data_IF_557431536052
#
_entry.id   IF_557431536052
#
_cell.length_a   1.000
_cell.length_b   1.000
_cell.length_c   1.000
_cell.angle_alpha   90.00
_cell.angle_beta   90.00
_cell.angle_gamma   90.00
#
_symmetry.space_group_name_H-M   'P 1'
#
loop_
_entity.id
_entity.type
_entity.pdbx_description
1 polymer ?
#
# COMPACT_ATOMS: atom_id res chain seq x y z
N UNK A 1 -32.18 14.33 5.33
CA UNK A 1 -31.52 13.08 4.76
C UNK A 1 -30.70 12.68 5.15
N UNK A 2 -29.48 13.66 5.02
CA UNK A 2 -28.09 13.30 5.37
C UNK A 2 -27.44 14.16 6.73
N UNK A 3 -28.22 15.22 6.91
CA UNK A 3 -27.76 15.83 8.21
C UNK A 3 -28.45 15.43 9.42
N UNK A 4 -29.80 14.50 9.63
CA UNK A 4 -30.95 13.69 10.09
C UNK A 4 -29.79 12.23 10.46
N UNK A 5 -29.43 11.44 9.22
CA UNK A 5 -28.44 10.68 9.66
C UNK A 5 -27.66 10.37 10.77
N UNK A 6 -26.85 11.85 10.73
CA UNK A 6 -25.34 12.31 11.22
C UNK A 6 -25.79 12.32 12.75
N UNK A 7 -27.21 13.25 12.52
CA UNK A 7 -27.34 13.43 13.74
C UNK A 7 -27.68 12.68 14.74
N UNK A 8 -28.63 11.45 14.47
CA UNK A 8 -28.98 10.26 15.45
C UNK A 8 -27.95 9.04 15.23
N UNK A 9 -27.16 9.22 14.16
CA UNK A 9 -25.88 8.21 14.47
C UNK A 9 -26.75 6.86 13.56
N UNK A 10 -27.47 7.27 12.68
CA UNK A 10 -28.09 5.89 11.60
C UNK A 10 -27.39 5.20 10.66
N UNK A 11 -27.66 3.90 10.70
CA UNK A 11 -26.59 3.05 9.99
C UNK A 11 -27.42 3.14 8.13
N UNK A 12 -28.30 3.67 8.49
CA UNK A 12 -29.26 3.42 6.97
C UNK A 12 -30.37 4.93 6.31
N UNK A 13 -30.15 5.23 5.42
CA UNK A 13 -30.83 6.51 5.10
C UNK A 13 -31.97 6.13 3.78
N UNK A 14 -33.23 6.14 3.90
CA UNK A 14 -34.08 5.95 2.51
C UNK A 14 -34.62 7.44 2.29
N UNK A 15 -34.14 7.82 1.17
CA UNK A 15 -35.34 8.95 0.40
C UNK A 15 -36.09 7.93 -0.44
N UNK A 16 -36.96 8.44 -0.79
CA UNK A 16 -38.85 8.33 -1.36
C UNK A 16 -38.79 8.94 -2.23
N UNK A 17 -39.21 9.05 -3.60
CA UNK A 17 -39.22 10.10 -4.32
C UNK A 17 -40.44 9.54 -5.44
N UNK A 18 -41.04 10.36 -5.75
CA UNK A 18 -42.55 10.23 -7.10
C UNK A 18 -41.35 9.86 -8.62
N UNK A 19 -40.69 10.49 -8.52
CA UNK A 19 -39.65 10.60 -9.95
C UNK A 19 -38.52 10.17 -9.85
N UNK A 20 -37.97 9.63 -9.64
CA UNK A 20 -36.76 8.98 -9.54
C UNK A 20 -35.71 9.69 -10.67
N UNK A 21 -34.71 10.47 -10.59
CA UNK A 21 -34.17 11.23 -11.64
C UNK A 21 -32.88 11.12 -11.98
N UNK A 22 -32.00 11.08 -12.74
CA UNK A 22 -30.50 10.49 -13.06
C UNK A 22 -29.56 11.36 -11.78
N UNK A 23 -29.90 12.58 -11.26
CA UNK A 23 -29.15 13.18 -10.56
C UNK A 23 -29.31 12.66 -8.96
N UNK A 24 -30.65 11.97 -8.61
CA UNK A 24 -31.17 11.03 -7.23
C UNK A 24 -30.45 10.17 -7.48
N UNK A 25 -30.24 8.95 -8.41
CA UNK A 25 -29.77 7.51 -8.34
C UNK A 25 -27.99 8.21 -8.23
N UNK A 26 -27.41 9.06 -9.05
CA UNK A 26 -25.82 9.31 -8.87
C UNK A 26 -25.29 9.92 -7.49
N UNK A 27 -26.36 10.58 -6.95
CA UNK A 27 -26.41 10.94 -5.13
C UNK A 27 -26.39 10.10 -4.84
N UNK A 28 -27.15 9.26 -4.66
CA UNK A 28 -27.62 8.04 -3.54
C UNK A 28 -25.99 7.02 -3.96
N UNK A 29 -26.14 6.86 -5.25
CA UNK A 29 -24.54 6.04 -5.32
C UNK A 29 -23.49 6.55 -5.19
N UNK A 30 -22.70 7.55 -5.37
CA UNK A 30 -22.10 8.40 -4.71
C UNK A 30 -21.66 8.02 -3.31
N UNK A 31 -23.02 8.46 -2.05
CA UNK A 31 -22.95 8.12 -1.19
C UNK A 31 -22.86 6.75 -0.74
N UNK A 32 -23.04 5.70 -1.25
CA UNK A 32 -22.71 4.06 -0.95
C UNK A 32 -20.85 4.12 -1.28
N UNK A 33 -20.62 4.53 -1.89
CA UNK A 33 -19.51 4.54 -2.13
C UNK A 33 -18.65 5.61 -1.39
N UNK A 34 -18.97 6.73 -1.14
CA UNK A 34 -18.10 7.49 0.02
C UNK A 34 -18.46 7.08 1.18
N UNK A 35 -19.35 6.80 1.91
CA UNK A 35 -20.22 6.34 3.39
C UNK A 35 -20.32 4.99 3.71
N UNK A 36 -20.02 4.66 5.32
CA UNK A 36 -20.37 3.68 5.78
C UNK A 36 -21.85 3.32 6.22
N UNK A 37 -22.31 4.27 6.11
CA UNK A 37 -24.46 4.33 5.98
C UNK A 37 -24.57 3.62 4.86
N UNK A 38 -25.92 2.95 4.71
CA UNK A 38 -26.85 2.15 3.55
C UNK A 38 -27.35 3.73 3.16
N UNK A 39 -27.86 3.65 2.13
CA UNK A 39 -28.70 4.64 1.32
C UNK A 39 -29.47 4.04 0.04
N UNK A 40 -31.11 4.21 0.16
CA UNK A 40 -31.59 3.55 -0.79
C UNK A 40 -32.19 4.65 -1.09
N UNK A 41 -32.95 4.48 -2.82
CA UNK A 41 -33.48 5.25 -3.41
C UNK A 41 -34.53 4.16 -3.71
N UNK A 42 -35.76 4.55 -3.35
CA UNK A 42 -37.42 3.99 -3.34
C UNK A 42 -38.34 5.47 -4.21
N UNK A 43 -38.72 4.28 -5.34
CA UNK A 43 -39.51 4.75 -5.95
C UNK A 43 -41.11 4.90 -5.14
N UNK A 44 -41.93 5.53 -5.10
CA UNK A 44 -43.33 5.50 -4.61
C UNK A 44 -44.61 5.96 -5.48
N UNK A 45 -45.46 4.45 -5.81
CA UNK A 45 -46.10 4.92 -6.90
C UNK A 45 -47.88 4.71 -6.08
N UNK A 46 -49.18 4.97 -6.44
CA UNK A 46 -50.34 4.58 -6.62
C UNK A 46 -50.86 3.30 -7.09
N UNK A 47 -51.13 2.09 -6.87
CA UNK A 47 -51.72 1.61 -8.00
C UNK A 47 -52.74 0.86 -7.35
N UNK A 48 -53.55 0.33 -7.99
CA UNK A 48 -54.79 -0.12 -8.03
C UNK A 48 -55.55 -1.19 -9.21
N UNK A 49 -55.63 -2.51 -7.82
CA UNK A 49 -56.09 -3.74 -8.71
C UNK A 49 -57.71 -3.49 -8.54
N UNK A 50 -58.64 -3.47 -9.94
CA UNK A 50 -59.99 -3.85 -9.67
C UNK A 50 -60.46 -2.26 -8.76
N UNK A 51 -61.01 -2.52 -8.16
CA UNK A 51 -62.55 -1.44 -7.63
C UNK A 51 -61.32 -1.30 -6.07
N UNK A 52 -60.71 -2.37 -5.73
CA UNK A 52 -59.93 -1.87 -4.49
C UNK A 52 -59.52 -0.57 -4.19
N UNK A 53 -59.06 0.04 -2.72
CA UNK A 53 -58.26 1.10 -2.54
C UNK A 53 -57.03 1.48 -2.98
N UNK A 54 -56.40 2.01 -3.90
CA UNK A 54 -55.10 2.54 -4.02
C UNK A 54 -53.99 1.56 -2.93
N UNK A 55 -52.97 1.28 -2.94
CA UNK A 55 -52.35 0.53 -2.66
C UNK A 55 -50.87 1.28 -3.01
N UNK A 56 -49.55 1.30 -2.11
CA UNK A 56 -48.18 1.91 -2.26
C UNK A 56 -47.80 0.71 -2.89
N UNK A 57 -47.07 1.32 -4.07
CA UNK A 57 -45.98 -0.01 -4.42
C UNK A 57 -44.43 0.95 -4.52
N UNK A 58 -43.82 -0.24 -3.69
CA UNK A 58 -42.52 0.41 -3.58
C UNK A 58 -41.73 -0.13 -4.30
N UNK A 59 -40.68 0.38 -5.33
CA UNK A 59 -39.58 0.17 -6.07
C UNK A 59 -38.20 0.62 -5.95
N UNK A 60 -37.74 -0.07 -5.42
CA UNK A 60 -36.25 -0.16 -5.13
C UNK A 60 -35.11 0.51 -6.30
N UNK A 61 -34.89 2.11 -6.52
CA UNK A 61 -34.17 2.14 -7.67
C UNK A 61 -32.68 2.22 -7.32
N UNK A 62 -31.82 2.47 -5.99
CA UNK A 62 -30.79 2.14 -5.87
C UNK A 62 -30.87 1.83 -4.68
N UNK A 63 -29.98 0.72 -4.57
CA UNK A 63 -29.46 -0.11 -3.04
C UNK A 63 -28.03 -0.27 -2.41
N UNK A 64 -27.91 -0.38 -1.03
CA UNK A 64 -26.91 -1.00 -0.84
C UNK A 64 -26.56 -1.84 -1.12
N UNK A 65 -26.05 -2.53 -2.02
CA UNK A 65 -25.31 -3.91 -2.03
C UNK A 65 -24.05 -4.09 -1.00
N UNK A 66 -24.03 -5.28 -0.92
CA UNK A 66 -23.11 -6.00 -0.18
C UNK A 66 -21.57 -5.47 -0.81
N UNK A 67 -21.45 -5.36 -2.04
CA UNK A 67 -20.38 -5.04 -2.66
C UNK A 67 -19.87 -4.04 -3.10
N UNK A 68 -21.39 -2.84 -2.96
CA UNK A 68 -20.76 -1.29 -3.21
C UNK A 68 -19.98 -1.15 -1.50
N UNK A 69 -20.58 -1.56 -0.68
CA UNK A 69 -20.17 -1.30 0.64
C UNK A 69 -18.61 -1.29 1.08
N UNK A 70 -18.34 -2.99 0.78
CA UNK A 70 -16.88 -3.56 0.53
C UNK A 70 -16.24 -2.42 -0.24
N UNK A 71 -16.88 -1.87 -1.35
CA UNK A 71 -15.81 -0.88 -2.28
C UNK A 71 -15.65 0.34 -1.28
N UNK A 72 -16.48 0.60 -1.12
CA UNK A 72 -16.32 1.75 -0.04
C UNK A 72 -15.43 1.73 1.59
N UNK A 73 -15.55 0.50 2.22
CA UNK A 73 -14.78 0.12 3.40
C UNK A 73 -13.10 -0.05 2.87
N UNK A 74 -12.59 -0.76 1.60
CA UNK A 74 -11.88 -0.81 0.89
C UNK A 74 -11.14 0.14 0.83
N UNK A 75 -11.52 1.28 0.32
CA UNK A 75 -11.33 2.74 -0.15
C UNK A 75 -10.72 3.34 0.60
N UNK A 76 -11.50 3.38 2.08
CA UNK A 76 -11.59 4.10 3.63
C UNK A 76 -10.01 3.17 4.17
N UNK A 77 -10.13 1.82 4.05
CA UNK A 77 -9.05 1.51 4.80
C UNK A 77 -7.44 1.62 3.66
N UNK A 78 -7.66 1.63 2.45
CA UNK A 78 -6.44 1.88 1.29
C UNK A 78 -5.88 3.26 1.79
N UNK A 79 -6.82 4.22 2.00
CA UNK A 79 -6.77 5.65 2.28
C UNK A 79 -5.49 5.39 3.55
N UNK A 80 -6.41 4.87 5.04
CA UNK A 80 -5.81 4.90 6.10
C UNK A 80 -4.34 4.10 6.02
N UNK A 81 -4.33 3.68 4.87
CA UNK A 81 -2.93 2.46 4.69
C UNK A 81 -2.01 3.22 4.12
N UNK A 82 -2.32 4.20 2.98
CA UNK A 82 -1.40 5.45 2.79
C UNK A 82 -0.85 6.56 3.36
N UNK A 83 -1.88 6.89 4.20
CA UNK A 83 -1.14 7.69 5.82
C UNK A 83 -0.14 7.59 6.22
N UNK A 84 -0.98 5.76 7.05
CA UNK A 84 0.17 5.26 8.04
C UNK A 84 1.90 5.67 7.29
N UNK A 85 1.60 5.07 5.93
CA UNK A 85 3.10 4.79 4.63
C UNK A 85 3.62 5.74 4.83
N UNK A 86 3.03 6.71 4.66
CA UNK A 86 3.77 8.62 4.50
C UNK A 86 4.27 8.60 5.97
N UNK A 87 3.22 8.79 7.03
CA UNK A 87 4.02 9.11 8.18
C UNK A 87 5.27 8.11 8.91
N UNK A 88 5.15 7.14 8.92
CA UNK A 88 6.03 5.70 8.96
C UNK A 88 7.27 6.20 7.93
N UNK A 89 7.21 6.65 6.85
CA UNK A 89 8.69 7.22 5.81
C UNK A 89 9.27 8.28 6.65
N UNK A 90 8.18 9.02 6.90
CA UNK A 90 8.82 10.44 7.18
C UNK A 90 9.19 10.18 8.64
N UNK A 91 9.00 9.65 9.68
CA UNK A 91 9.74 9.51 10.78
C UNK A 91 11.22 8.98 10.38
N UNK A 92 11.46 7.89 9.35
CA UNK A 92 12.04 6.95 9.10
C UNK A 92 13.28 7.64 8.78
N UNK A 93 13.05 8.50 7.71
CA UNK A 93 13.66 9.46 6.72
C UNK A 93 14.32 10.18 7.49
N UNK A 94 13.49 11.27 8.55
CA UNK A 94 14.17 12.21 9.34
C UNK A 94 15.22 11.26 10.81
N UNK A 95 15.16 10.16 11.09
CA UNK A 95 15.92 9.83 11.79
C UNK A 95 17.64 9.17 11.08
N UNK A 96 16.91 8.57 10.08
CA UNK A 96 18.03 8.05 9.00
C UNK A 96 18.96 9.49 8.72
N UNK A 97 18.98 10.69 7.89
CA UNK A 97 19.39 11.62 7.81
C UNK A 97 20.89 11.83 9.04
N UNK A 98 20.28 11.65 10.08
CA UNK A 98 21.18 11.54 11.21
C UNK A 98 22.35 10.75 10.90
N UNK A 99 22.41 9.56 10.56
CA UNK A 99 23.31 8.34 10.40
C UNK A 99 23.61 8.01 9.31
N UNK A 100 23.15 8.16 8.09
CA UNK A 100 23.71 8.06 6.69
C UNK A 100 22.49 9.50 5.79
N UNK A 101 23.74 9.14 4.48
CA UNK A 101 22.85 10.58 3.09
C UNK A 101 22.95 8.89 2.56
N UNK A 102 22.49 8.11 2.77
CA UNK A 102 21.85 7.32 1.19
C UNK A 102 20.17 7.60 0.99
N UNK A 103 19.23 7.85 1.45
CA UNK A 103 18.17 8.17 1.38
C UNK A 103 17.77 9.77 2.05
N UNK A 104 18.86 10.39 1.65
CA UNK A 104 18.50 12.09 2.64
C UNK A 104 18.02 13.02 1.23
N UNK A 105 18.07 12.52 0.01
CA UNK A 105 17.07 13.53 -0.72
C UNK A 105 15.83 12.45 -1.35
N UNK A 106 15.54 11.33 -1.01
CA UNK A 106 14.23 11.13 -1.06
C UNK A 106 12.90 11.79 -0.44
N UNK A 107 11.75 11.59 -0.64
CA UNK A 107 10.65 11.90 -0.04
C UNK A 107 9.59 11.13 0.02
N UNK A 108 9.39 11.49 1.65
CA UNK A 108 8.18 10.21 2.26
C UNK A 108 7.09 9.91 1.11
N UNK A 109 6.83 9.03 1.02
CA UNK A 109 5.15 8.75 -0.02
C UNK A 109 3.96 7.64 0.45
N UNK A 110 3.26 7.25 -0.18
CA UNK A 110 2.27 6.02 0.20
C UNK A 110 2.43 4.33 -0.05
N UNK A 111 3.38 4.66 -1.04
CA UNK A 111 3.71 3.62 -1.08
C UNK A 111 4.45 2.57 -0.34
N UNK A 112 4.55 1.32 -0.57
CA UNK A 112 5.30 0.35 0.62
C UNK A 112 6.95 0.25 0.36
N UNK A 113 7.08 1.34 -0.08
CA UNK A 113 8.79 1.04 -0.65
C UNK A 113 9.09 2.72 -0.76
N UNK A 114 10.46 2.51 -0.52
CA UNK A 114 11.24 4.04 -0.86
C UNK A 114 12.37 3.15 -1.10
N UNK A 115 13.45 3.91 -2.30
CA UNK A 115 14.52 3.20 -3.04
C UNK A 115 15.85 4.34 -3.23
N UNK A 116 16.74 4.40 -3.13
CA UNK A 116 17.83 5.20 -3.00
C UNK A 116 18.92 4.43 -4.28
N UNK A 117 19.45 5.23 -4.85
CA UNK A 117 20.71 4.33 -6.74
C UNK A 117 21.65 4.20 -5.64
N UNK A 118 21.90 3.36 -5.77
CA UNK A 118 23.71 2.45 -5.94
C UNK A 118 24.86 3.64 -6.39
N UNK A 119 24.12 4.26 -7.37
CA UNK A 119 25.01 4.81 -8.57
C UNK A 119 25.44 4.08 -9.53
N UNK A 120 24.99 2.37 -9.60
CA UNK A 120 24.52 1.86 -10.24
C UNK A 120 23.38 1.54 -11.54
N UNK A 121 23.48 1.98 -12.61
CA UNK A 121 22.19 1.51 -13.63
C UNK A 121 21.28 0.14 -13.00
N UNK A 122 19.74 0.41 -12.63
CA UNK A 122 19.37 -1.28 -12.31
C UNK A 122 20.05 -1.88 -10.67
N UNK A 123 20.58 -1.00 -10.28
CA UNK A 123 20.32 -1.22 -8.32
C UNK A 123 20.20 -0.33 -7.93
N UNK A 124 19.75 -0.39 -6.74
CA UNK A 124 19.05 0.04 -5.80
C UNK A 124 18.65 -0.14 -4.04
N UNK A 125 19.50 0.69 -3.62
CA UNK A 125 18.64 0.43 -1.99
C UNK A 125 17.84 0.69 -1.80
N UNK A 126 16.52 -0.26 -1.44
CA UNK A 126 15.30 -0.07 -1.04
C UNK A 126 15.36 -0.54 0.85
N UNK A 127 14.06 0.55 0.99
CA UNK A 127 13.60 -0.32 2.45
C UNK A 127 12.09 -0.31 2.29
N UNK A 128 11.48 -1.26 2.26
CA UNK A 128 10.28 -2.29 2.19
C UNK A 128 9.44 -1.83 3.31
N UNK A 129 8.15 -1.46 3.94
CA UNK A 129 7.15 -1.89 4.68
C UNK A 129 6.05 -2.78 4.39
N UNK A 130 5.68 -3.63 5.49
CA UNK A 130 4.19 -4.55 5.47
C UNK A 130 3.55 -4.39 6.07
N UNK A 131 2.03 -4.94 6.77
CA UNK A 131 1.84 -4.31 8.06
C UNK A 131 2.10 -5.02 8.99
N UNK A 132 2.66 -6.15 9.09
CA UNK A 132 3.06 -6.48 10.18
C UNK A 132 4.84 -7.31 10.15
N UNK A 133 5.64 -6.97 9.08
CA UNK A 133 6.65 -7.08 8.71
C UNK A 133 7.61 -5.72 7.98
N UNK A 134 8.97 -5.84 8.27
CA UNK A 134 9.58 -4.60 7.64
C UNK A 134 10.82 -5.38 6.84
N UNK A 135 11.08 -4.60 5.76
CA UNK A 135 12.55 -5.47 4.92
C UNK A 135 13.34 -4.53 4.19
N UNK A 136 14.56 -4.63 4.43
CA UNK A 136 16.21 -4.06 3.91
C UNK A 136 15.91 -5.04 2.13
N UNK A 137 16.40 -4.06 0.98
CA UNK A 137 17.11 -4.93 0.24
C UNK A 137 18.13 -4.58 -0.86
N UNK A 138 18.54 -4.69 -1.65
CA UNK A 138 19.37 -4.60 -2.77
C UNK A 138 18.60 -5.09 -4.04
N UNK A 139 17.84 -4.27 -4.63
CA UNK A 139 16.86 -4.61 -5.80
C UNK A 139 17.84 -4.13 -7.09
N UNK A 140 17.31 -4.98 -7.99
CA UNK A 140 17.99 -5.61 -8.95
C UNK A 140 17.27 -5.65 -10.47
N UNK A 141 17.32 -4.36 -11.11
CA UNK A 141 16.53 -4.20 -12.63
C UNK A 141 16.56 -3.74 -13.23
N UNK A 142 17.39 -3.75 -14.50
CA UNK A 142 17.20 -2.98 -15.48
C UNK A 142 16.39 -3.02 -16.79
N UNK A 143 15.23 -3.66 -16.52
CA UNK A 143 14.25 -3.57 -17.40
C UNK A 143 13.79 -5.15 -18.50
N UNK A 144 12.67 -4.83 -18.89
CA UNK A 144 12.34 -6.34 -19.25
C UNK A 144 13.36 -7.00 -20.49
N UNK A 145 13.79 -5.61 -21.48
CA UNK A 145 14.82 -6.71 -22.03
C UNK A 145 15.98 -6.96 -21.55
N UNK A 146 17.06 -6.14 -20.77
CA UNK A 146 17.79 -6.52 -19.89
C UNK A 146 17.73 -8.02 -19.00
N UNK A 147 16.50 -9.20 -18.95
CA UNK A 147 16.36 -9.64 -17.95
C UNK A 147 17.99 -10.86 -17.53
N UNK A 148 18.29 -11.26 -18.74
CA UNK A 148 19.58 -11.97 -18.66
C UNK A 148 20.93 -11.32 -17.81
N UNK A 149 20.84 -9.90 -18.32
CA UNK A 149 21.82 -8.98 -17.24
C UNK A 149 21.63 -8.78 -16.13
N UNK A 150 20.13 -8.61 -15.50
CA UNK A 150 19.72 -8.98 -14.01
C UNK A 150 20.25 -10.49 -13.43
N UNK A 151 19.75 -11.23 -13.85
CA UNK A 151 20.48 -12.77 -13.77
C UNK A 151 22.09 -12.38 -13.36
N UNK A 152 23.01 -12.16 -14.18
CA UNK A 152 24.28 -12.31 -14.63
C UNK A 152 24.76 -10.90 -13.80
N UNK A 153 24.00 -10.06 -13.02
CA UNK A 153 24.88 -9.14 -11.93
C UNK A 153 24.41 -9.83 -11.05
N UNK A 154 23.18 -10.64 -10.54
CA UNK A 154 22.76 -11.32 -9.46
C UNK A 154 23.96 -12.44 -9.40
N UNK A 155 23.82 -13.26 -10.19
CA UNK A 155 24.74 -14.28 -9.76
C UNK A 155 26.46 -13.79 -9.58
N UNK A 156 27.21 -12.65 -10.39
CA UNK A 156 27.95 -12.24 -10.27
C UNK A 156 28.31 -12.00 -8.12
N UNK A 157 26.96 -11.11 -7.95
CA UNK A 157 27.00 -11.18 -6.55
C UNK A 157 27.36 -12.05 -6.05
N UNK A 158 26.61 -13.36 -5.83
CA UNK A 158 26.49 -14.50 -5.57
C UNK A 158 27.87 -15.19 -5.28
N UNK A 159 28.33 -14.97 -6.01
CA UNK A 159 29.86 -15.66 -6.41
C UNK A 159 30.99 -15.15 -4.82
N UNK A 160 30.15 -13.66 -4.40
CA UNK A 160 30.96 -13.09 -2.97
C UNK A 160 30.06 -13.40 -1.82
N UNK A 161 28.71 -14.11 -1.85
CA UNK A 161 28.09 -14.36 -1.10
C UNK A 161 28.49 -14.43 0.29
N UNK A 162 29.29 -15.40 0.98
CA UNK A 162 29.86 -15.16 1.78
C UNK A 162 30.71 -14.33 2.28
N UNK A 163 31.68 -13.54 1.44
CA UNK A 163 32.36 -12.36 1.80
C UNK A 163 30.84 -11.08 2.27
N UNK A 164 29.96 -11.16 1.57
CA UNK A 164 29.05 -10.10 1.59
C UNK A 164 28.12 -10.27 3.43
N UNK A 165 27.59 -11.53 2.88
CA UNK A 165 27.04 -12.35 4.94
C UNK A 165 28.00 -11.51 5.91
N UNK A 166 28.92 -11.77 5.42
CA UNK A 166 30.64 -11.64 6.59
C UNK A 166 30.45 -10.49 6.85
N UNK A 167 30.41 -9.38 6.01
CA UNK A 167 30.38 -8.08 6.35
C UNK A 167 29.50 -7.49 6.87
N UNK A 168 28.01 -8.03 6.56
CA UNK A 168 26.85 -7.53 6.72
C UNK A 168 26.88 -8.29 8.36
N UNK A 169 26.92 -8.69 8.64
CA UNK A 169 27.08 -9.36 9.65
C UNK A 169 25.86 -10.87 10.32
N UNK A 170 25.03 -11.07 9.19
CA UNK A 170 23.94 -11.55 9.18
C UNK A 170 23.52 -12.68 8.34
N UNK A 171 22.89 -13.58 7.71
CA UNK A 171 22.43 -13.89 6.85
C UNK A 171 21.47 -13.81 6.05
N UNK A 172 21.57 -13.17 4.65
CA UNK A 172 20.46 -12.75 3.49
C UNK A 172 19.81 -13.68 3.03
N UNK A 173 18.35 -13.54 2.59
CA UNK A 173 17.91 -13.76 1.63
C UNK A 173 17.98 -13.48 -0.01
N UNK A 174 18.91 -14.43 -0.72
CA UNK A 174 18.74 -14.51 -1.75
C UNK A 174 18.06 -14.36 -2.80
N UNK A 175 17.12 -13.94 -3.52
CA UNK A 175 16.10 -14.33 -4.28
C UNK A 175 16.13 -14.39 -5.77
N UNK A 176 16.61 -15.55 -6.38
CA UNK A 176 16.53 -15.46 -8.39
C UNK A 176 15.33 -16.27 -8.62
N UNK A 177 14.32 -15.13 -8.78
CA UNK A 177 13.04 -15.83 -9.11
C UNK A 177 13.05 -16.58 -10.50
N UNK A 178 12.89 -17.72 -11.38
CA UNK A 178 13.08 -18.28 -12.68
C UNK A 178 11.68 -18.03 -13.31
N UNK A 179 12.62 -17.05 -14.70
CA UNK A 179 11.80 -16.26 -15.51
C UNK A 179 10.82 -14.90 -14.89
N UNK A 180 11.37 -14.29 -14.03
CA UNK A 180 11.15 -12.76 -13.47
C UNK A 180 11.69 -11.98 -13.22
N UNK A 181 11.47 -10.88 -13.81
CA UNK A 181 12.48 -9.59 -14.29
C UNK A 181 13.53 -9.75 -14.03
N UNK A 182 13.22 -8.92 -12.49
CA UNK A 182 13.73 -8.46 -11.28
C UNK A 182 14.34 -9.22 -10.04
N UNK A 183 15.78 -9.53 -9.92
CA UNK A 183 16.38 -10.20 -8.75
C UNK A 183 16.79 -9.33 -7.59
N UNK A 184 16.51 -9.79 -6.05
CA UNK A 184 16.64 -9.14 -5.02
C UNK A 184 17.46 -10.08 -4.16
N UNK A 185 18.29 -9.11 -2.80
CA UNK A 185 18.99 -9.17 -1.68
C UNK A 185 18.17 -8.60 -0.69
N UNK A 186 17.86 -9.81 0.21
CA UNK A 186 17.11 -8.96 1.21
C UNK A 186 17.13 -9.37 2.68
N UNK A 187 16.87 -8.68 3.79
CA UNK A 187 16.65 -8.69 5.12
C UNK A 187 15.47 -8.75 5.33
N UNK A 188 14.54 -9.52 6.09
CA UNK A 188 13.66 -8.82 6.56
C UNK A 188 13.50 -9.49 8.11
N UNK A 189 12.73 -8.46 8.78
CA UNK A 189 12.85 -8.46 10.50
C UNK A 189 10.85 -8.25 11.03
N UNK A 190 11.21 -9.17 11.58
CA UNK A 190 10.06 -9.80 12.21
C UNK A 190 9.73 -8.26 13.35
N UNK A 191 10.12 -7.38 14.37
CA UNK A 191 10.00 -6.57 14.51
C UNK A 191 8.33 -5.82 14.79
N UNK A 192 8.44 -5.65 13.52
CA UNK A 192 6.83 -4.98 13.16
C UNK A 192 6.70 -3.98 11.71
N UNK A 193 5.63 -3.85 10.84
CA UNK A 193 5.19 -2.88 10.06
C UNK A 193 4.60 -2.07 9.89
N UNK A 194 3.82 -0.99 9.39
CA UNK A 194 3.21 -0.18 9.28
C UNK A 194 1.70 0.34 9.86
N UNK A 195 0.86 -1.46 10.72
CA UNK A 195 0.17 -1.30 11.38
C UNK A 195 0.44 -1.12 12.53
N UNK A 196 1.28 -2.34 12.81
CA UNK A 196 1.94 -1.76 14.33
C UNK A 196 1.72 -0.25 15.12
N UNK A 197 1.75 -0.73 16.54
CA UNK A 197 1.38 0.53 17.27
C UNK A 197 2.42 1.53 16.62
N UNK A 198 2.43 2.94 16.79
CA UNK A 198 3.39 4.05 16.15
C UNK A 198 4.11 4.05 17.21
N UNK A 199 3.93 3.89 18.76
CA UNK A 199 5.05 3.53 19.82
C UNK A 199 6.37 2.23 19.55
N UNK A 200 6.22 1.82 18.94
CA UNK A 200 7.50 0.25 18.42
C UNK A 200 7.77 1.18 17.19
N UNK A 201 7.23 1.95 16.39
CA UNK A 201 8.01 2.80 15.25
C UNK A 201 9.25 2.97 15.29
N UNK A 202 9.60 3.57 16.17
CA UNK A 202 11.34 4.18 16.38
C UNK A 202 12.15 3.20 16.41
N UNK A 203 11.91 1.94 17.08
CA UNK A 203 12.56 0.63 17.38
C UNK A 203 12.69 -0.45 15.84
N UNK A 204 11.44 -0.18 15.12
CA UNK A 204 11.24 -0.79 13.52
C UNK A 204 12.97 -0.31 12.76
N UNK A 205 11.81 1.27 12.79
CA UNK A 205 12.89 2.18 11.74
C UNK A 205 14.58 1.93 12.25
N UNK A 206 15.11 2.09 13.55
CA UNK A 206 16.32 1.74 14.36
C UNK A 206 17.14 1.09 13.64
N UNK A 207 16.29 -0.20 13.88
CA UNK A 207 16.79 -1.94 13.21
C UNK A 207 17.16 -1.69 11.30
N UNK A 208 16.19 -1.39 10.88
CA UNK A 208 16.04 -0.93 9.51
C UNK A 208 17.14 0.07 9.02
N UNK A 209 17.51 0.85 9.69
CA UNK A 209 18.22 1.92 9.30
C UNK A 209 19.58 1.29 9.38
N UNK A 210 19.78 0.38 10.74
CA UNK A 210 20.92 0.52 10.76
C UNK A 210 21.49 -1.14 9.64
N UNK A 211 20.61 -1.75 9.74
CA UNK A 211 20.55 -2.76 8.37
C UNK A 211 20.68 -2.30 7.57
N UNK A 212 20.30 -1.22 6.81
CA UNK A 212 20.65 -0.43 5.57
C UNK A 212 21.94 -0.04 5.64
N UNK A 213 22.57 0.20 6.47
CA UNK A 213 23.87 1.21 6.48
C UNK A 213 24.99 -0.21 6.31
N UNK A 214 24.41 -1.26 7.35
CA UNK A 214 25.68 -2.67 6.87
C UNK A 214 25.27 -3.49 5.30
N UNK A 215 24.27 -3.55 4.74
CA UNK A 215 23.87 -3.60 3.61
C UNK A 215 24.51 -2.65 2.78
N UNK A 216 24.62 -1.28 2.97
CA UNK A 216 25.36 -0.70 1.84
C UNK A 216 26.99 -0.93 2.12
N UNK A 217 27.39 -0.54 3.25
CA UNK A 217 28.61 -1.20 3.37
C UNK A 217 29.42 -2.67 2.59
N UNK A 218 28.06 -3.66 3.21
CA UNK A 218 28.58 -4.89 2.26
C UNK A 218 28.99 -4.96 1.15
N UNK A 219 27.64 -4.38 0.52
CA UNK A 219 27.74 -4.22 -1.13
C UNK A 219 28.50 -3.44 -2.04
N UNK A 220 28.79 -2.24 -1.47
CA UNK A 220 29.30 -1.22 -2.14
C UNK A 220 30.56 -1.48 -2.98
N UNK A 221 31.29 -2.53 -1.84
CA UNK A 221 32.40 -2.66 -2.96
C UNK A 221 32.07 -4.19 -4.08
N UNK A 222 31.87 -4.96 -4.05
CA UNK A 222 30.98 -5.77 -4.99
C UNK A 222 30.39 -4.81 -6.35
N UNK A 223 29.39 -3.99 -6.11
CA UNK A 223 29.23 -3.11 -6.74
C UNK A 223 29.72 -2.53 -7.83
N UNK A 224 30.97 -2.15 -6.97
CA UNK A 224 32.24 -0.95 -7.84
C UNK A 224 32.67 -1.95 -9.16
N UNK A 225 33.11 -3.29 -8.93
CA UNK A 225 33.29 -4.48 -9.30
C UNK A 225 32.35 -4.61 -10.88
N UNK A 226 31.47 -4.36 -10.86
CA UNK A 226 30.38 -5.37 -12.26
C UNK A 226 30.61 -4.32 -13.28
N UNK A 227 30.50 -5.07 -14.08
CA UNK A 227 30.06 -4.44 -15.58
C UNK A 227 29.63 -2.92 -15.92
N UNK A 228 29.93 -1.78 -16.26
CA UNK A 228 28.60 -0.94 -16.89
C UNK A 228 27.63 -1.54 -17.67
#
# INVERSE_FOLDING_TARGET
>A
LITYLTAIGAKAAIWIVADPRPEHIGAISWLNESSSAAFYLIKVEAVRIGDSPPAPLLTLIVGSSEEIREVGENKKELTGLHGLRRRFWTQLLERSKEKTRLHANISPNQYRQIRATTGKRGLVFGYVIQQHTSEIELYIDRGWFEHSTNEEIFDTLEKSKEDIEKAFGERLEWQRPKGQRSCRISKRFSLGGCRDDEEKWPKIQDVMIDGMIRLEKAFRPHIKQLPM
#
